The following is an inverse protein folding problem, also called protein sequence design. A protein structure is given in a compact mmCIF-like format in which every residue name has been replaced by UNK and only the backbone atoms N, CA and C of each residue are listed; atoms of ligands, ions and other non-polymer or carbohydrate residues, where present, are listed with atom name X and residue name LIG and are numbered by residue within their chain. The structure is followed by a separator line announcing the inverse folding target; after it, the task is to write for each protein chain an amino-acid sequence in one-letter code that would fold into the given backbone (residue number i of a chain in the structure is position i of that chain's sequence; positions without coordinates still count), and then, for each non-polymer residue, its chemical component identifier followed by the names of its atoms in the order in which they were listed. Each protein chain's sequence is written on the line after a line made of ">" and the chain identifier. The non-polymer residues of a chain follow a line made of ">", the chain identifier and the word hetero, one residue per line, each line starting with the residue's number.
data_IF_947125649325
#
_entry.id   IF_947125649325
#
_cell.length_a   1.000
_cell.length_b   1.000
_cell.length_c   1.000
_cell.angle_alpha   90.00
_cell.angle_beta   90.00
_cell.angle_gamma   90.00
#
_symmetry.space_group_name_H-M   'P 1'
#
loop_
_entity.id
_entity.type
_entity.pdbx_description
1 polymer ?
#
# COMPACT_ATOMS: atom_id res chain seq x y z
N UNK A 1 14.90 -5.97 25.30
CA UNK A 1 14.69 -6.50 23.83
C UNK A 1 13.37 -7.05 23.22
N UNK A 2 13.08 -8.25 23.78
CA UNK A 2 12.15 -8.86 23.07
C UNK A 2 10.64 -7.98 23.53
N UNK A 3 10.38 -7.67 25.11
CA UNK A 3 9.24 -6.66 24.89
C UNK A 3 8.94 -5.59 24.14
N UNK A 4 9.94 -5.29 24.38
CA UNK A 4 9.92 -3.73 23.47
C UNK A 4 9.47 -4.23 21.28
N UNK A 5 10.01 -5.16 21.22
CA UNK A 5 10.04 -5.77 19.79
C UNK A 5 8.41 -6.12 19.56
N UNK A 6 8.27 -7.00 20.35
CA UNK A 6 6.53 -7.31 20.62
C UNK A 6 5.62 -5.95 20.67
N UNK A 7 6.11 -4.80 21.61
CA UNK A 7 5.31 -4.07 22.05
C UNK A 7 5.44 -3.26 20.39
N UNK A 8 6.23 -2.92 19.06
CA UNK A 8 6.40 -2.28 17.96
C UNK A 8 5.47 -3.29 17.18
N UNK A 9 5.94 -4.61 16.99
CA UNK A 9 5.01 -5.40 16.30
C UNK A 9 3.42 -5.65 16.12
N UNK A 10 2.79 -5.32 17.71
CA UNK A 10 1.50 -5.12 18.31
C UNK A 10 1.08 -3.73 18.24
N UNK A 11 1.46 -3.23 17.47
CA UNK A 11 1.34 -1.38 17.70
C UNK A 11 -0.12 -1.17 15.94
N UNK A 12 -1.22 -0.61 16.80
CA UNK A 12 -1.71 -0.38 15.49
C UNK A 12 -2.01 0.86 15.47
N UNK A 13 -1.46 1.41 14.03
CA UNK A 13 -1.00 2.64 13.25
C UNK A 13 -2.34 2.86 12.56
N UNK A 14 -2.95 2.29 12.21
CA UNK A 14 -4.58 2.39 11.43
C UNK A 14 -5.03 3.56 11.98
N UNK A 15 -4.81 4.40 13.05
CA UNK A 15 -5.91 5.97 13.20
C UNK A 15 -4.78 6.98 12.82
N UNK A 16 -3.36 7.03 12.37
CA UNK A 16 -2.71 7.77 11.74
C UNK A 16 -3.13 7.49 10.12
N UNK A 17 -3.55 6.80 9.35
CA UNK A 17 -3.82 6.90 8.03
C UNK A 17 -4.89 8.05 7.52
N UNK A 18 -5.85 8.63 8.40
CA UNK A 18 -6.45 10.15 8.24
C UNK A 18 -5.65 11.14 8.36
N UNK A 19 -4.53 11.16 9.33
CA UNK A 19 -3.64 12.12 8.52
C UNK A 19 -2.60 12.27 7.93
N UNK A 20 -2.82 11.40 7.09
CA UNK A 20 -2.06 11.83 5.64
C UNK A 20 -2.96 12.74 4.18
N UNK A 21 -2.48 13.43 4.29
CA UNK A 21 -2.63 14.67 3.46
C UNK A 21 -1.95 14.86 2.35
N UNK A 22 -0.73 14.21 2.17
CA UNK A 22 -0.14 13.83 0.87
C UNK A 22 -0.71 12.88 -0.09
N UNK A 23 -0.99 12.85 -1.67
CA UNK A 23 -1.54 11.83 -2.59
C UNK A 23 -1.06 10.56 -2.18
N UNK A 24 -1.58 9.56 -2.20
CA UNK A 24 -0.81 7.68 -1.97
C UNK A 24 -1.66 7.21 -3.10
N UNK A 25 -0.13 6.60 -3.64
CA UNK A 25 -0.71 5.29 -4.57
C UNK A 25 -0.29 4.13 -4.05
N UNK A 26 -1.45 2.90 -3.84
CA UNK A 26 -1.75 1.64 -3.14
C UNK A 26 -0.99 1.06 -3.89
N UNK A 27 -0.05 -0.38 -4.02
CA UNK A 27 0.00 -1.17 -4.97
C UNK A 27 -0.55 -2.51 -4.27
N UNK A 28 -1.27 -3.03 -4.99
CA UNK A 28 -1.41 -4.72 -3.96
C UNK A 28 -1.67 -5.81 -4.75
N UNK A 29 -1.24 -7.15 -4.16
CA UNK A 29 -1.44 -8.42 -4.67
C UNK A 29 -2.42 -9.03 -4.64
N UNK A 30 -3.41 -9.43 -5.31
CA UNK A 30 -5.25 -10.29 -5.20
C UNK A 30 -4.71 -11.36 -3.77
N UNK A 31 -3.41 -11.86 -4.06
CA UNK A 31 -3.01 -13.28 -3.33
C UNK A 31 -2.00 -13.42 -2.10
N UNK A 32 -2.22 -11.92 -1.89
CA UNK A 32 -1.06 -11.52 -0.66
C UNK A 32 -2.03 -12.24 0.34
N UNK A 33 -0.83 -13.01 1.08
CA UNK A 33 -1.16 -13.85 2.33
C UNK A 33 -0.50 -13.48 3.47
N UNK A 34 0.61 -12.52 3.04
CA UNK A 34 1.24 -12.07 4.44
C UNK A 34 0.49 -10.85 4.59
N UNK A 35 -0.27 -9.89 4.08
CA UNK A 35 -0.60 -8.43 4.18
C UNK A 35 -2.03 -8.71 3.05
N UNK A 36 -3.26 -9.44 3.66
CA UNK A 36 -4.37 -9.67 2.77
C UNK A 36 -4.52 -8.02 2.26
N UNK A 37 -5.59 -8.17 0.85
CA UNK A 37 -5.90 -7.42 0.04
C UNK A 37 -7.30 -6.36 0.67
N UNK A 38 -7.82 -6.75 1.49
CA UNK A 38 -8.98 -6.36 3.33
C UNK A 38 -8.20 -5.04 3.28
N UNK A 39 -6.77 -5.13 3.64
CA UNK A 39 -6.02 -3.94 4.62
C UNK A 39 -5.78 -2.79 3.60
N UNK A 40 -5.57 -3.51 1.96
CA UNK A 40 -5.55 -2.48 0.62
C UNK A 40 -6.69 -1.97 0.90
N UNK A 41 -7.91 -2.06 0.98
CA UNK A 41 -9.20 -1.84 0.71
C UNK A 41 -9.58 -1.11 2.17
N UNK A 42 -8.77 -1.67 2.83
CA UNK A 42 -9.02 -0.48 4.40
C UNK A 42 -8.11 1.10 4.28
N UNK A 43 -6.91 0.59 3.86
CA UNK A 43 -6.60 1.47 3.49
C UNK A 43 -6.51 2.86 2.53
N UNK A 44 -7.19 1.97 1.75
CA UNK A 44 -8.06 3.01 0.45
C UNK A 44 -9.12 3.82 1.17
N UNK A 45 -9.92 3.34 2.02
CA UNK A 45 -10.66 3.91 2.36
C UNK A 45 -10.92 4.75 3.30
N UNK A 46 -9.71 4.62 4.49
CA UNK A 46 -9.18 6.09 5.68
C UNK A 46 -8.59 7.06 4.44
N UNK A 47 -7.19 6.66 3.70
CA UNK A 47 -6.77 7.41 3.32
C UNK A 47 -7.76 8.60 2.54
N UNK A 48 -7.34 10.08 2.81
CA UNK A 48 -8.34 11.09 1.68
C UNK A 48 -7.91 10.89 0.62
N UNK A 49 -7.07 10.99 -0.08
CA UNK A 49 -6.79 10.93 -1.53
C UNK A 49 -5.41 9.94 -2.12
N UNK A 50 -6.14 8.75 -2.28
CA UNK A 50 -5.48 7.51 -2.51
C UNK A 50 -6.08 6.90 -3.57
N UNK A 51 -5.42 6.49 -4.38
CA UNK A 51 -5.81 5.02 -5.17
C UNK A 51 -5.07 3.36 -5.13
N UNK A 52 -6.01 2.87 -5.15
CA UNK A 52 -5.55 1.19 -4.72
C UNK A 52 -5.53 0.49 -6.37
N UNK A 53 -4.87 0.09 -6.80
CA UNK A 53 -3.77 -0.41 -8.02
C UNK A 53 -3.49 -2.25 -7.40
N UNK A 54 -4.99 -3.31 -8.11
CA UNK A 54 -4.34 -4.62 -7.45
C UNK A 54 -4.13 -5.28 -8.64
N UNK A 55 -3.39 -6.10 -8.47
CA UNK A 55 -2.39 -6.73 -9.37
C UNK A 55 -3.44 -8.18 -8.89
N UNK A 56 -4.49 -9.15 -9.97
CA UNK A 56 -5.07 -9.45 -9.75
C UNK A 56 -4.74 -11.30 -10.10
N UNK A 57 -3.35 -11.72 -10.25
CA UNK A 57 -3.02 -12.49 -10.01
C UNK A 57 -1.11 -12.28 -9.19
N UNK A 58 -1.29 -11.05 -8.67
CA UNK A 58 -0.06 -10.55 -7.54
C UNK A 58 0.00 -11.55 -5.97
N UNK A 59 0.83 -11.91 -5.90
CA UNK A 59 1.20 -12.19 -4.49
C UNK A 59 1.83 -10.76 -3.60
N UNK A 60 2.50 -11.08 -2.18
CA UNK A 60 2.92 -9.96 -1.58
C UNK A 60 3.96 -9.05 -2.32
N UNK A 61 5.01 -9.58 -3.21
CA UNK A 61 5.79 -9.41 -4.03
C UNK A 61 5.16 -9.11 -5.41
N UNK A 62 4.15 -8.39 -5.93
CA UNK A 62 3.71 -8.44 -6.82
C UNK A 62 4.39 -6.84 -7.73
N UNK A 63 4.64 -6.19 -7.16
CA UNK A 63 6.32 -5.50 -7.93
C UNK A 63 7.41 -6.16 -8.44
N UNK A 64 7.33 -7.10 -7.89
CA UNK A 64 8.23 -8.05 -8.35
C UNK A 64 7.85 -8.80 -9.24
N UNK A 65 7.01 -9.26 -9.11
CA UNK A 65 6.23 -10.05 -10.53
C UNK A 65 6.30 -9.40 -11.44
N UNK A 66 5.26 -8.11 -11.54
CA UNK A 66 5.12 -7.31 -12.36
C UNK A 66 5.99 -5.72 -12.38
N UNK A 67 7.62 -6.01 -12.54
CA UNK A 67 8.29 -4.95 -12.40
C UNK A 67 8.03 -4.16 -13.43
N UNK A 68 8.24 -4.09 -14.75
CA UNK A 68 7.68 -3.02 -15.86
C UNK A 68 6.42 -2.55 -15.58
N UNK A 69 5.08 -3.18 -15.33
CA UNK A 69 3.78 -2.47 -15.13
C UNK A 69 3.69 -1.69 -13.68
N UNK A 70 4.44 -2.29 -13.00
CA UNK A 70 4.55 -0.92 -11.76
C UNK A 70 5.44 -0.29 -12.28
N UNK A 71 6.39 -0.16 -12.70
CA UNK A 71 7.44 1.07 -12.95
C UNK A 71 6.65 2.11 -13.70
N UNK A 72 5.73 1.42 -14.49
CA UNK A 72 4.82 2.84 -15.59
C UNK A 72 3.95 3.42 -14.52
N UNK A 73 2.79 2.24 -13.43
CA UNK A 73 2.03 3.30 -12.83
C UNK A 73 2.88 4.34 -11.91
N UNK A 74 4.08 3.99 -11.16
CA UNK A 74 4.71 4.93 -10.23
C UNK A 74 5.00 6.06 -11.37
N UNK A 75 5.93 5.82 -12.44
CA UNK A 75 6.25 7.02 -13.38
C UNK A 75 5.02 8.25 -13.29
N UNK A 76 3.86 7.96 -14.11
CA UNK A 76 2.64 8.15 -14.41
C UNK A 76 1.86 8.80 -13.28
N UNK A 77 2.03 8.33 -12.17
CA UNK A 77 1.63 9.06 -10.60
C UNK A 77 2.88 10.30 -10.39
N UNK A 78 4.16 9.80 -10.06
CA UNK A 78 4.94 11.02 -10.28
C UNK A 78 4.60 12.25 -10.93
N UNK A 79 4.66 11.91 -12.60
CA UNK A 79 4.58 13.07 -13.38
C UNK A 79 2.86 13.77 -13.13
N UNK A 80 1.91 13.21 -12.85
CA UNK A 80 1.08 13.98 -12.39
C UNK A 80 1.29 15.35 -11.19
N UNK A 81 1.96 14.65 -10.20
CA UNK A 81 2.56 15.84 -9.43
C UNK A 81 3.14 16.90 -9.47
N UNK A 82 3.79 16.72 -10.68
CA UNK A 82 5.10 17.89 -11.05
C UNK A 82 4.31 19.08 -12.10
N UNK A 83 2.96 18.92 -12.35
CA UNK A 83 2.24 19.77 -13.34
C UNK A 83 1.67 20.57 -12.29
#
# INVERSE_FOLDING_TARGET
>A
MHKTFQNIVNENLVYYLKSIESEVLLLWGKLDDTTPLKDGYKMNNLIKDSALIIFPKGNHFSYLQYPYLTNQIIQEFIKEQKK
#
